data_IF_321623103895
#
_entry.id   IF_321623103895
#
_cell.length_a   1.000
_cell.length_b   1.000
_cell.length_c   1.000
_cell.angle_alpha   90.00
_cell.angle_beta   90.00
_cell.angle_gamma   90.00
#
_symmetry.space_group_name_H-M   'P 1'
#
loop_
_entity.id
_entity.type
_entity.pdbx_description
1 polymer ?
#
# COMPACT_ATOMS: atom_id res chain seq x y z
N UNK A 1 4.86 -9.34 6.49
CA UNK A 1 3.73 -10.38 7.02
C UNK A 1 2.36 -10.00 5.90
N UNK A 2 2.28 -11.28 5.26
CA UNK A 2 1.07 -10.99 4.13
C UNK A 2 -0.54 -11.08 5.30
N UNK A 3 -0.93 -10.51 5.22
CA UNK A 3 -2.53 -10.58 5.87
C UNK A 3 -3.35 -10.62 4.53
N UNK A 4 -4.40 -11.77 4.76
CA UNK A 4 -5.15 -11.81 4.25
C UNK A 4 -6.71 -10.77 4.65
N UNK A 5 -7.01 -10.44 3.68
CA UNK A 5 -8.00 -8.91 3.83
C UNK A 5 -9.39 -9.51 3.75
N UNK A 6 -9.73 -10.62 5.15
CA UNK A 6 -10.99 -11.09 5.51
C UNK A 6 -12.05 -10.17 5.84
N UNK A 7 -13.79 -10.06 5.45
CA UNK A 7 -14.66 -9.84 6.38
C UNK A 7 -14.71 -8.84 7.83
N UNK A 8 -14.09 -10.90 8.79
CA UNK A 8 -13.73 -10.03 10.36
C UNK A 8 -12.28 -9.59 10.31
N UNK A 9 -11.18 -9.87 9.42
CA UNK A 9 -9.93 -8.98 9.61
C UNK A 9 -10.40 -7.01 9.70
N UNK A 10 -11.47 -7.28 8.38
CA UNK A 10 -12.05 -5.90 8.37
C UNK A 10 -12.72 -4.94 9.56
N UNK A 11 -13.10 -5.70 10.49
CA UNK A 11 -13.85 -5.75 12.16
C UNK A 11 -12.55 -5.28 12.59
N UNK A 12 -11.44 -6.01 12.54
CA UNK A 12 -10.54 -5.52 13.64
C UNK A 12 -9.97 -4.39 14.13
N UNK A 13 -10.48 -3.57 15.37
CA UNK A 13 -9.71 -2.26 15.96
C UNK A 13 -8.50 -1.49 15.78
N UNK A 14 -8.41 -0.36 15.33
CA UNK A 14 -6.78 0.32 15.37
C UNK A 14 -6.33 -0.79 16.83
N UNK A 15 -6.37 -0.50 17.68
CA UNK A 15 -5.82 -0.97 18.75
C UNK A 15 -5.35 -2.59 18.60
N UNK A 16 -6.59 -3.21 18.53
CA UNK A 16 -6.21 -4.61 18.22
C UNK A 16 -5.36 -5.30 16.93
N UNK A 17 -5.09 -4.06 15.78
CA UNK A 17 -4.14 -4.40 14.87
C UNK A 17 -2.59 -4.50 15.72
N UNK A 18 -2.77 -3.18 16.20
CA UNK A 18 -1.71 -2.82 16.64
C UNK A 18 -1.23 -3.61 17.90
N UNK A 19 -1.82 -3.90 18.48
CA UNK A 19 -1.79 -5.09 19.63
C UNK A 19 -1.62 -6.40 19.23
N UNK A 20 -2.22 -6.86 18.60
CA UNK A 20 -2.47 -8.34 18.47
C UNK A 20 -1.70 -8.72 16.70
N UNK A 21 -1.84 -8.02 15.62
CA UNK A 21 -0.88 -8.01 14.57
C UNK A 21 0.60 -7.67 14.23
N UNK A 22 0.72 -6.88 14.73
CA UNK A 22 2.16 -5.91 14.44
C UNK A 22 3.24 -5.98 15.58
N UNK A 23 2.29 -6.30 16.89
CA UNK A 23 3.31 -5.93 18.21
C UNK A 23 4.28 -7.36 18.35
N UNK A 24 3.10 -8.26 18.47
CA UNK A 24 3.69 -9.71 18.88
C UNK A 24 4.43 -10.31 17.75
N UNK A 25 4.55 -10.14 16.38
CA UNK A 25 5.29 -10.55 15.11
C UNK A 25 6.68 -9.43 14.91
N UNK A 26 6.66 -8.32 14.92
CA UNK A 26 7.69 -7.10 14.49
C UNK A 26 8.26 -6.75 15.75
N UNK A 27 7.63 -6.69 16.62
CA UNK A 27 8.26 -5.71 17.85
C UNK A 27 9.21 -4.55 17.08
N UNK A 28 8.52 -3.60 16.60
CA UNK A 28 8.94 -2.40 15.88
C UNK A 28 9.69 -1.53 16.59
N UNK A 29 10.90 -1.00 16.41
CA UNK A 29 10.82 0.70 16.88
C UNK A 29 10.44 1.46 16.05
N UNK A 30 10.43 1.55 14.89
CA UNK A 30 9.51 2.55 14.16
C UNK A 30 8.94 2.49 13.13
N UNK A 31 7.58 3.02 13.13
CA UNK A 31 6.32 2.76 12.09
C UNK A 31 6.34 3.60 11.14
N UNK A 32 6.84 3.71 10.38
CA UNK A 32 6.37 4.53 8.70
C UNK A 32 5.18 4.22 8.16
N UNK A 33 4.60 5.61 7.96
CA UNK A 33 3.16 5.71 7.33
C UNK A 33 3.20 6.74 5.97
N UNK A 34 2.55 5.92 4.92
CA UNK A 34 2.35 7.37 4.20
C UNK A 34 1.27 8.17 4.51
N UNK A 35 0.85 9.60 4.12
CA UNK A 35 -0.28 10.03 3.70
C UNK A 35 -1.15 9.74 3.46
N UNK A 36 -2.37 10.38 4.01
CA UNK A 36 -3.93 9.61 4.06
C UNK A 36 -3.49 8.07 4.37
N UNK A 37 -3.05 7.15 4.98
CA UNK A 37 -2.75 5.81 5.26
C UNK A 37 -3.71 5.50 6.83
N UNK A 38 -4.66 4.52 6.42
CA UNK A 38 -5.61 4.18 7.21
C UNK A 38 -5.76 2.58 7.54
N UNK A 39 -6.00 2.46 8.81
CA UNK A 39 -6.12 0.98 9.07
C UNK A 39 -7.02 1.19 10.82
N UNK A 40 -7.47 -0.47 10.45
CA UNK A 40 -8.54 -0.63 11.82
C UNK A 40 -9.81 -0.61 10.85
N UNK A 41 -10.82 -0.76 11.79
CA UNK A 41 -11.95 -0.54 11.58
C UNK A 41 -12.64 0.66 11.05
N UNK A 42 -13.39 0.78 10.33
CA UNK A 42 -14.18 2.25 9.71
C UNK A 42 -12.60 2.92 10.12
N UNK A 43 -11.74 3.27 9.27
CA UNK A 43 -10.24 3.55 9.36
C UNK A 43 -10.14 4.56 10.51
N UNK A 44 -10.57 3.97 11.54
CA UNK A 44 -10.25 4.50 12.73
C UNK A 44 -8.57 4.96 13.15
N UNK A 45 -7.87 4.55 12.93
CA UNK A 45 -6.41 4.01 12.97
C UNK A 45 -5.92 4.86 11.84
N UNK A 46 -5.18 6.37 11.90
CA UNK A 46 -4.08 6.94 11.24
C UNK A 46 -2.58 7.21 12.03
N UNK A 47 -1.84 7.95 11.20
CA UNK A 47 -0.85 8.54 11.50
C UNK A 47 -1.03 9.29 13.46
N UNK A 48 -1.95 9.92 13.58
CA UNK A 48 -2.49 10.75 14.55
C UNK A 48 -2.79 10.01 15.64
N UNK A 49 -3.36 8.81 15.28
CA UNK A 49 -3.67 7.30 16.00
C UNK A 49 -2.34 6.74 16.56
N UNK A 50 -1.37 6.12 15.42
CA UNK A 50 -0.55 5.92 15.59
C UNK A 50 0.68 6.37 16.63
N UNK A 51 0.75 7.80 16.37
CA UNK A 51 1.71 9.13 17.62
C UNK A 51 0.79 9.18 18.81
N UNK A 52 -0.14 9.02 18.97
CA UNK A 52 -0.62 8.52 20.50
C UNK A 52 -0.62 7.31 21.02
N UNK A 53 -0.71 6.30 20.22
CA UNK A 53 -0.28 5.33 21.12
C UNK A 53 1.22 4.26 21.17
N UNK A 54 2.18 5.61 20.58
CA UNK A 54 3.48 5.16 20.02
C UNK A 54 4.03 4.92 21.75
N UNK A 55 4.10 6.04 22.54
CA UNK A 55 4.26 5.47 24.30
C UNK A 55 3.89 4.47 24.64
N UNK A 56 2.67 3.98 24.80
CA UNK A 56 2.32 2.95 25.49
C UNK A 56 3.25 1.44 24.86
N UNK A 57 2.97 1.22 23.68
CA UNK A 57 3.73 -0.15 23.18
C UNK A 57 5.35 0.38 23.01
N UNK A 58 5.72 1.70 22.93
CA UNK A 58 7.12 1.74 22.83
C UNK A 58 8.03 1.82 21.36
N UNK A 59 7.11 1.68 20.46
CA UNK A 59 7.67 2.38 19.26
C UNK A 59 7.60 3.99 18.89
N UNK A 60 8.56 4.37 17.78
CA UNK A 60 8.14 5.89 17.00
C UNK A 60 7.46 5.46 16.13
N UNK A 61 7.30 7.12 15.31
CA UNK A 61 5.85 7.33 13.62
C UNK A 61 6.38 8.07 13.44
N UNK A 62 6.56 7.60 12.15
CA UNK A 62 7.31 8.72 10.99
C UNK A 62 6.06 8.83 9.82
N UNK A 63 5.75 10.15 9.28
CA UNK A 63 4.97 10.41 8.17
C UNK A 63 5.89 10.31 6.94
N UNK A 64 5.62 9.73 5.89
CA UNK A 64 5.80 10.33 4.83
C UNK A 64 5.12 11.12 4.16
N UNK A 65 5.06 12.38 3.80
CA UNK A 65 4.14 13.31 3.03
C UNK A 65 4.11 12.70 1.61
N UNK A 66 2.55 13.31 0.78
CA UNK A 66 2.29 13.13 -0.03
C UNK A 66 3.26 13.69 -1.17
N UNK A 67 3.93 12.73 -2.21
CA UNK A 67 5.07 13.08 -3.05
C UNK A 67 4.37 13.36 -4.63
N UNK A 68 4.53 14.76 -4.60
CA UNK A 68 4.40 15.22 -6.34
C UNK A 68 5.39 14.76 -7.16
N UNK A 69 5.61 14.09 -8.23
CA UNK A 69 6.01 14.23 -9.07
C UNK A 69 5.65 14.96 -10.63
N UNK A 70 6.58 16.05 -11.05
CA UNK A 70 6.44 16.83 -12.36
C UNK A 70 4.44 17.57 -11.77
N UNK A 71 4.36 18.05 -10.46
CA UNK A 71 3.04 18.51 -10.29
C UNK A 71 1.65 17.78 -10.50
N UNK A 72 1.90 16.11 -10.45
CA UNK A 72 0.65 15.33 -10.46
C UNK A 72 1.16 14.20 -9.21
N UNK A 73 0.04 14.01 -7.99
CA UNK A 73 0.28 13.10 -7.50
C UNK A 73 0.18 11.99 -8.23
N UNK A 74 1.44 10.81 -7.93
CA UNK A 74 1.56 9.74 -8.46
C UNK A 74 1.04 8.95 -7.44
N UNK A 75 -0.03 8.19 -7.88
CA UNK A 75 -1.32 7.20 -7.22
C UNK A 75 -1.42 5.80 -8.13
N UNK A 76 -1.44 4.58 -7.00
CA UNK A 76 -1.96 3.33 -8.00
C UNK A 76 -2.83 3.97 -8.95
N UNK A 77 -4.00 4.61 -8.52
CA UNK A 77 -5.37 4.58 -9.79
C UNK A 77 -4.83 5.52 -11.16
N UNK A 78 -3.33 6.82 -10.58
CA UNK A 78 -3.70 7.55 -12.03
C UNK A 78 -2.49 6.49 -12.63
N UNK A 79 -1.58 5.58 -12.00
CA UNK A 79 -0.81 4.65 -12.73
C UNK A 79 -1.65 3.71 -13.89
N UNK A 80 -2.79 2.82 -13.29
CA UNK A 80 -4.19 2.03 -13.61
C UNK A 80 -4.06 3.26 -14.58
N UNK A 81 -4.98 4.27 -14.80
CA UNK A 81 -5.38 4.72 -15.87
C UNK A 81 -4.73 5.01 -16.99
N UNK A 82 -3.51 5.78 -16.41
CA UNK A 82 -2.52 6.07 -17.78
C UNK A 82 -2.21 4.42 -18.64
N UNK A 83 -2.06 3.00 -17.82
CA UNK A 83 -1.71 1.96 -18.48
C UNK A 83 -3.40 2.02 -19.38
N UNK A 84 -4.60 1.66 -18.53
CA UNK A 84 -5.92 1.74 -19.67
C UNK A 84 -5.95 3.06 -20.32
N UNK A 85 -4.95 3.96 -20.49
CA UNK A 85 -4.59 4.90 -21.67
C UNK A 85 -3.52 4.69 -22.92
N UNK A 86 -3.31 3.65 -22.35
CA UNK A 86 -1.95 2.80 -23.54
C UNK A 86 -0.50 4.24 -23.23
N UNK A 87 -0.57 5.15 -22.16
CA UNK A 87 0.28 6.25 -22.07
C UNK A 87 2.22 5.43 -21.54
N UNK A 88 2.18 4.37 -21.77
CA UNK A 88 3.45 3.57 -21.01
C UNK A 88 4.65 4.30 -20.71
N UNK A 89 5.03 5.36 -21.49
CA UNK A 89 6.06 6.60 -21.16
C UNK A 89 6.14 7.01 -19.90
N UNK A 90 4.33 7.36 -19.81
CA UNK A 90 4.51 8.12 -18.20
C UNK A 90 4.30 7.27 -17.39
N UNK A 91 3.85 5.76 -17.48
CA UNK A 91 3.70 4.99 -16.56
C UNK A 91 5.31 4.79 -16.19
N UNK A 92 6.11 4.24 -16.91
CA UNK A 92 7.88 4.13 -16.62
C UNK A 92 8.11 5.20 -15.34
N UNK A 93 7.78 6.62 -16.04
CA UNK A 93 8.43 7.75 -15.43
C UNK A 93 7.17 8.26 -14.09
N UNK A 94 6.20 7.37 -13.77
CA UNK A 94 5.86 7.50 -12.27
C UNK A 94 6.22 5.83 -11.35
N UNK A 95 6.89 5.15 -12.02
CA UNK A 95 7.26 3.69 -11.33
C UNK A 95 9.22 3.81 -11.44
N UNK A 96 9.66 4.79 -11.81
CA UNK A 96 10.71 4.81 -12.03
C UNK A 96 11.76 3.78 -12.71
N UNK A 97 10.93 2.74 -13.13
CA UNK A 97 11.25 1.76 -13.72
C UNK A 97 10.43 0.95 -15.08
N UNK A 98 10.69 0.45 -16.30
CA UNK A 98 10.05 -0.20 -17.49
C UNK A 98 8.92 -0.94 -16.85
N UNK A 99 7.87 -0.56 -17.39
CA UNK A 99 7.22 -1.60 -16.81
C UNK A 99 6.90 -3.16 -17.56
N UNK A 100 6.61 -4.20 -17.17
CA UNK A 100 7.19 -5.25 -17.95
C UNK A 100 5.63 -6.48 -17.38
N UNK A 101 5.48 -7.15 -17.94
CA UNK A 101 4.75 -8.08 -17.26
C UNK A 101 4.89 -9.45 -17.99
N UNK A 102 5.30 -11.00 -16.54
CA UNK A 102 5.42 -11.92 -17.27
C UNK A 102 4.22 -13.15 -17.15
N UNK A 103 4.44 -14.02 -18.21
CA UNK A 103 3.80 -14.85 -18.22
C UNK A 103 4.25 -15.97 -19.01
N UNK A 104 3.63 -17.49 -18.68
CA UNK A 104 3.78 -18.43 -19.74
C UNK A 104 2.61 -18.17 -20.62
N UNK A 105 3.74 -18.90 -22.18
CA UNK A 105 2.77 -18.75 -23.15
C UNK A 105 1.73 -19.96 -23.32
N UNK A 106 0.72 -19.53 -23.53
CA UNK A 106 0.01 -20.82 -23.57
C UNK A 106 0.46 -21.14 -25.20
N UNK A 107 -0.26 -22.73 -25.55
CA UNK A 107 -0.14 -23.09 -26.48
C UNK A 107 -1.15 -22.54 -27.68
N UNK A 108 0.20 -21.89 -28.98
CA UNK A 108 -0.50 -21.41 -30.10
C UNK A 108 -1.69 -22.27 -30.68
N UNK A 109 -2.96 -21.41 -30.69
CA UNK A 109 -3.66 -22.76 -31.95
C UNK A 109 -3.42 -22.13 -33.14
N UNK A 110 -2.51 -23.42 -33.77
CA UNK A 110 -2.54 -23.05 -35.27
C UNK A 110 -3.46 -23.16 -36.35
N UNK A 111 -4.22 -22.38 -36.54
CA UNK A 111 -5.46 -22.21 -37.52
C UNK A 111 -5.19 -19.90 -37.51
N UNK A 112 -4.81 -20.05 -38.84
CA UNK A 112 -5.23 -18.65 -39.25
C UNK A 112 -3.44 -17.97 -39.87
N UNK A 113 -3.07 -18.92 -40.71
CA UNK A 113 -1.70 -18.44 -42.07
C UNK A 113 -2.27 -18.48 -43.18
#
# INVERSE_FOLDING_TARGET
>A
MLVKFTHDFSRVSSHDFIQNYIFPRLKPRVIVVGFNHYFGHNKEGDYHYLKQVSGEFGFETEEIPEQEIHNETVSSTEIRKALAEGYIQRVNAYLEHYYFITGMSGGCRKHAC
#
